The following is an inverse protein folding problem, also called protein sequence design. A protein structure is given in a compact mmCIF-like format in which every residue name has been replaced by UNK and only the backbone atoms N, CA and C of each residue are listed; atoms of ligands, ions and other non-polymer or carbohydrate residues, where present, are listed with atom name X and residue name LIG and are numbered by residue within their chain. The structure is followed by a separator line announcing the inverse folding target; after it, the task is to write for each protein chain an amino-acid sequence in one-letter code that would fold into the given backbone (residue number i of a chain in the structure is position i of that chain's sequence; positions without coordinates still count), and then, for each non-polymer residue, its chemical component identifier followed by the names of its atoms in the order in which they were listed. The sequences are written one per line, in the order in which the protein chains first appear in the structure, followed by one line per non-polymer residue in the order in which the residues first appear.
data_IF_515522684539
#
_entry.id   IF_515522684539
#
_cell.length_a   1.000
_cell.length_b   1.000
_cell.length_c   1.000
_cell.angle_alpha   90.00
_cell.angle_beta   90.00
_cell.angle_gamma   90.00
#
_symmetry.space_group_name_H-M   'P 1'
#
loop_
_entity.id
_entity.type
_entity.pdbx_description
1 polymer ?
#
# COMPACT_ATOMS: atom_id res chain seq x y z
N UNK A 1 -11.68 4.68 10.18
CA UNK A 1 -10.78 4.28 10.21
C UNK A 1 -10.30 3.41 8.71
N UNK A 2 -9.23 3.84 8.08
CA UNK A 2 -8.75 3.82 6.82
C UNK A 2 -9.00 2.25 6.05
N UNK A 3 -9.97 2.93 4.93
CA UNK A 3 -10.54 1.11 4.73
C UNK A 3 -9.28 1.35 3.20
N UNK A 4 -9.02 0.11 3.02
CA UNK A 4 -8.00 -0.47 2.29
C UNK A 4 -8.45 -0.83 1.11
N UNK A 5 -8.37 -0.54 0.17
CA UNK A 5 -9.51 -1.09 -1.02
C UNK A 5 -8.34 -1.40 -2.37
N UNK A 6 -8.29 -2.41 -3.07
CA UNK A 6 -7.30 -2.16 -4.43
C UNK A 6 -8.10 -1.26 -5.41
N UNK A 7 -6.64 -0.90 -5.67
CA UNK A 7 -6.82 0.88 -6.31
C UNK A 7 -6.21 1.93 -5.30
N UNK A 8 -6.17 1.66 -4.32
CA UNK A 8 -5.91 2.79 -2.77
C UNK A 8 -4.45 2.96 -3.43
N UNK A 9 -4.23 3.62 -3.00
CA UNK A 9 -2.89 4.40 -2.91
C UNK A 9 -2.46 4.98 -1.96
N UNK A 10 -1.00 4.39 -1.77
CA UNK A 10 0.13 4.95 -0.03
C UNK A 10 1.16 5.46 -1.03
N UNK A 11 1.90 6.63 0.26
CA UNK A 11 3.27 6.96 0.13
C UNK A 11 3.78 5.86 1.51
N UNK A 12 4.97 5.26 0.63
CA UNK A 12 5.74 4.55 1.68
C UNK A 12 7.69 5.77 1.47
N UNK A 13 7.87 5.17 2.75
CA UNK A 13 8.89 7.11 2.76
C UNK A 13 10.31 6.49 1.73
N UNK A 14 10.83 4.86 1.66
CA UNK A 14 11.24 4.56 1.52
C UNK A 14 11.05 4.34 -0.48
N UNK A 15 10.05 3.67 -0.64
CA UNK A 15 9.47 3.75 -2.51
C UNK A 15 8.90 4.44 -3.13
N UNK A 16 8.35 5.52 -2.23
CA UNK A 16 7.67 6.87 -2.75
C UNK A 16 6.25 6.11 -2.93
N UNK A 17 5.67 7.03 -4.15
CA UNK A 17 4.11 6.17 -4.21
C UNK A 17 3.80 5.06 -5.03
N UNK A 18 3.33 4.40 -4.31
CA UNK A 18 2.24 2.97 -4.67
C UNK A 18 0.90 3.11 -4.90
N UNK A 19 0.60 1.79 -5.38
CA UNK A 19 -0.87 1.29 -5.76
C UNK A 19 -1.60 0.32 -5.32
N UNK A 20 -1.58 -0.01 -4.00
CA UNK A 20 -2.76 -1.32 -4.08
C UNK A 20 -3.42 -2.12 -5.18
N UNK A 21 -2.52 -3.35 -5.70
CA UNK A 21 -2.81 -4.18 -6.14
C UNK A 21 -3.80 -5.77 -6.18
N UNK A 22 -3.56 -5.93 -4.99
CA UNK A 22 -4.20 -7.20 -4.35
C UNK A 22 -4.44 -6.72 -2.69
N UNK A 23 -4.87 -7.51 -2.26
CA UNK A 23 -5.12 -7.35 -0.85
C UNK A 23 -5.44 -8.62 -0.17
N UNK A 24 -4.43 -9.31 0.43
CA UNK A 24 -4.44 -10.94 0.77
C UNK A 24 -5.11 -10.11 2.92
N UNK A 25 -5.31 -11.52 3.47
CA UNK A 25 -6.05 -11.03 4.66
C UNK A 25 -4.93 -10.18 5.71
N UNK A 26 -3.62 -10.57 5.32
CA UNK A 26 -2.74 -9.67 6.33
C UNK A 26 -1.78 -8.99 5.57
N UNK A 27 -1.85 -9.30 4.03
CA UNK A 27 -0.68 -8.73 3.27
C UNK A 27 -1.23 -7.98 2.00
N UNK A 28 -0.80 -6.85 1.77
CA UNK A 28 -0.90 -6.14 0.38
C UNK A 28 0.06 -6.23 -0.77
N UNK A 29 -0.42 -6.43 -1.70
CA UNK A 29 0.40 -6.05 -2.91
C UNK A 29 0.20 -5.01 -3.80
N UNK A 30 1.83 -4.24 -3.56
CA UNK A 30 2.08 -2.54 -3.69
C UNK A 30 3.02 -2.51 -4.85
N UNK A 31 2.30 -1.88 -5.96
CA UNK A 31 2.99 -1.44 -7.50
C UNK A 31 3.82 0.04 -7.06
N UNK A 32 4.73 0.17 -6.87
CA UNK A 32 5.30 1.16 -6.61
C UNK A 32 5.34 1.77 -8.24
N UNK A 33 5.67 3.22 -8.29
CA UNK A 33 5.66 4.05 -9.27
C UNK A 33 7.30 3.27 -9.85
N UNK A 34 8.35 3.63 -9.29
CA UNK A 34 9.54 2.88 -9.61
C UNK A 34 9.09 1.23 -10.32
N UNK A 35 8.04 0.53 -10.67
CA UNK A 35 8.21 -0.17 -11.28
C UNK A 35 8.79 -1.20 -10.29
N UNK A 36 8.78 -1.11 -9.18
CA UNK A 36 8.80 -2.56 -7.93
C UNK A 36 7.48 -3.01 -7.47
N UNK A 37 7.45 -4.22 -7.63
CA UNK A 37 5.94 -4.59 -6.70
C UNK A 37 6.61 -5.18 -5.00
N UNK A 38 6.12 -4.91 -4.28
CA UNK A 38 6.44 -5.37 -2.81
C UNK A 38 4.88 -5.98 -2.33
N UNK A 39 5.54 -6.95 -1.27
CA UNK A 39 4.11 -7.66 -0.47
C UNK A 39 4.21 -6.81 1.01
N UNK A 40 3.65 -5.81 1.37
CA UNK A 40 3.99 -5.41 2.74
C UNK A 40 2.76 -6.38 3.81
N UNK A 41 2.40 -6.23 4.88
CA UNK A 41 1.51 -6.65 5.75
C UNK A 41 0.73 -5.32 6.33
N UNK A 42 -0.46 -5.30 5.98
CA UNK A 42 -1.24 -4.35 6.05
C UNK A 42 -1.21 -3.69 7.08
N UNK A 43 -1.18 -4.36 8.64
CA UNK A 43 -0.91 -3.27 9.76
C UNK A 43 -0.17 -2.59 9.72
N UNK A 44 1.69 -3.43 9.20
CA UNK A 44 2.70 -2.23 8.97
C UNK A 44 2.41 -1.00 8.04
N UNK A 45 1.38 -1.34 7.20
CA UNK A 45 1.73 0.14 5.98
C UNK A 45 0.48 0.94 6.97
N UNK A 46 -0.66 0.46 7.67
CA UNK A 46 -1.61 1.52 7.88
C UNK A 46 -0.96 2.24 9.23
N UNK A 47 0.17 1.60 10.04
CA UNK A 47 1.26 2.52 10.64
C UNK A 47 2.13 3.33 10.16
N UNK A 48 2.38 3.24 8.78
CA UNK A 48 3.98 3.32 8.59
C UNK A 48 3.93 4.06 7.26
N UNK A 49 2.51 4.14 6.52
CA UNK A 49 2.55 4.71 4.86
C UNK A 49 1.35 5.41 5.39
N UNK A 50 1.65 6.46 4.18
CA UNK A 50 0.43 7.44 4.20
C UNK A 50 -0.39 7.05 3.21
N UNK A 51 -1.83 7.37 3.84
CA UNK A 51 -2.61 6.58 2.77
C UNK A 51 -3.77 7.76 2.10
N UNK A 52 -3.41 7.40 0.81
CA UNK A 52 -4.43 8.41 0.13
C UNK A 52 -5.83 7.99 -0.45
N UNK A 53 -6.55 7.57 0.54
CA UNK A 53 -8.15 6.95 0.39
C UNK A 53 -8.71 8.11 -0.01
N UNK A 54 -9.17 7.86 -1.90
CA UNK A 54 -10.21 8.95 -2.55
C UNK A 54 -11.53 8.57 -2.31
#
# INVERSE_FOLDING_TARGET
MVEVSVGSTLVHKVYGLGTVMEIEDTRLKICFESGEEKILGLEWCLKNCQWNTK
#
